data_IF_213753551915
#
_entry.id   IF_213753551915
#
_cell.length_a   1.000
_cell.length_b   1.000
_cell.length_c   1.000
_cell.angle_alpha   90.00
_cell.angle_beta   90.00
_cell.angle_gamma   90.00
#
_symmetry.space_group_name_H-M   'P 1'
#
loop_
_entity.id
_entity.type
_entity.pdbx_description
1 polymer ?
#
# COMPACT_ATOMS: atom_id res chain seq x y z
N UNK A 1 -9.24 19.39 -7.54
CA UNK A 1 -9.12 20.05 -6.53
C UNK A 1 -8.94 18.38 -5.90
N UNK A 2 -8.11 17.55 -5.33
CA UNK A 2 -8.58 16.46 -4.63
C UNK A 2 -8.37 16.69 -3.26
N UNK A 3 -10.12 16.67 -2.76
CA UNK A 3 -10.38 16.97 -1.07
C UNK A 3 -10.11 15.70 -0.36
N UNK A 4 -9.15 16.59 0.74
CA UNK A 4 -8.91 15.30 1.92
C UNK A 4 -9.50 15.71 2.58
N UNK A 5 -10.40 14.50 2.71
CA UNK A 5 -11.35 14.16 4.48
C UNK A 5 -11.09 14.98 5.47
N UNK A 6 -11.89 15.14 6.62
CA UNK A 6 -11.96 15.28 7.78
C UNK A 6 -12.12 14.12 8.19
N UNK A 7 -11.14 13.56 9.45
CA UNK A 7 -11.02 12.94 11.02
C UNK A 7 -12.24 12.45 11.16
N UNK A 8 -13.51 13.67 11.23
CA UNK A 8 -14.40 13.33 12.05
C UNK A 8 -15.66 12.52 10.77
N UNK A 9 -15.18 12.68 9.89
CA UNK A 9 -16.17 12.53 8.39
C UNK A 9 -16.15 10.66 8.50
N UNK A 10 -14.48 10.46 8.53
CA UNK A 10 -13.72 9.14 8.32
C UNK A 10 -14.72 7.87 9.14
N UNK A 11 -15.04 8.18 10.31
CA UNK A 11 -15.81 7.31 11.48
C UNK A 11 -16.96 6.88 10.78
N UNK A 12 -17.78 7.76 9.86
CA UNK A 12 -19.08 7.28 9.69
C UNK A 12 -19.31 6.59 8.44
N UNK A 13 -18.01 6.48 7.80
CA UNK A 13 -18.05 5.95 6.43
C UNK A 13 -18.34 4.53 6.04
N UNK A 14 -18.92 3.58 5.52
CA UNK A 14 -18.58 2.21 4.61
C UNK A 14 -16.89 2.04 4.40
N UNK A 15 -16.42 1.10 4.88
CA UNK A 15 -15.40 0.51 4.32
C UNK A 15 -14.74 1.02 2.83
N UNK A 16 -15.23 0.83 2.10
CA UNK A 16 -15.17 1.31 0.68
C UNK A 16 -15.38 2.18 0.19
N UNK A 17 -16.20 3.35 0.99
CA UNK A 17 -16.18 4.54 1.07
C UNK A 17 -15.05 5.60 1.37
N UNK A 18 -14.00 5.09 1.87
CA UNK A 18 -13.06 5.55 2.52
C UNK A 18 -11.73 5.71 1.46
N UNK A 19 -11.64 7.07 1.46
CA UNK A 19 -10.40 7.29 0.17
C UNK A 19 -9.19 7.03 0.35
N UNK A 20 -8.67 5.93 0.29
CA UNK A 20 -7.55 5.51 0.48
C UNK A 20 -6.11 6.20 0.44
N UNK A 21 -6.12 6.75 -0.92
CA UNK A 21 -5.03 7.86 -1.24
C UNK A 21 -5.29 8.92 -0.35
N UNK A 22 -6.09 9.39 -0.51
CA UNK A 22 -6.65 11.02 0.16
C UNK A 22 -6.57 10.86 1.69
N UNK A 23 -6.69 9.75 2.45
CA UNK A 23 -6.60 9.30 3.67
C UNK A 23 -5.04 9.54 4.23
N UNK A 24 -4.62 8.79 3.55
CA UNK A 24 -3.14 8.29 3.42
C UNK A 24 -1.99 9.88 3.63
N UNK A 25 -2.54 11.02 2.87
CA UNK A 25 -2.22 12.44 2.83
C UNK A 25 -2.61 13.09 3.55
N UNK A 26 -3.63 12.33 4.39
CA UNK A 26 -4.22 12.72 5.56
C UNK A 26 -3.43 13.12 6.58
N UNK A 27 -2.73 11.63 6.60
CA UNK A 27 -2.16 11.01 7.64
C UNK A 27 -0.27 11.44 7.30
N UNK A 28 -0.05 12.41 6.40
CA UNK A 28 0.86 12.92 5.88
C UNK A 28 0.72 14.17 6.44
N UNK A 29 -0.34 14.89 6.49
CA UNK A 29 -0.77 16.44 7.15
C UNK A 29 -0.16 16.51 8.39
N UNK A 30 -0.32 15.16 8.97
CA UNK A 30 0.04 15.50 10.90
C UNK A 30 1.55 16.14 11.11
N UNK A 31 2.41 15.46 9.98
CA UNK A 31 3.72 16.03 10.11
C UNK A 31 4.32 16.67 8.68
N UNK A 32 3.74 16.83 8.06
CA UNK A 32 3.42 18.45 6.47
C UNK A 32 2.97 18.84 6.38
N UNK A 33 2.20 19.82 7.75
CA UNK A 33 1.00 20.74 7.47
C UNK A 33 0.99 21.17 6.09
N UNK A 34 1.92 21.58 5.28
CA UNK A 34 2.30 22.45 3.99
C UNK A 34 2.03 21.35 2.80
N UNK A 35 1.88 20.20 2.98
CA UNK A 35 1.72 18.96 2.00
C UNK A 35 0.54 20.15 1.26
N UNK A 36 0.73 19.60 -0.21
CA UNK A 36 -0.19 19.85 -0.94
C UNK A 36 -0.72 18.49 -1.73
N UNK A 37 -1.86 18.22 -1.52
CA UNK A 37 -2.65 16.63 -1.91
C UNK A 37 -2.58 17.19 -3.37
N UNK A 38 -3.13 17.88 -4.36
CA UNK A 38 -2.90 18.07 -5.60
C UNK A 38 -1.93 17.67 -6.52
N UNK A 39 -0.44 17.88 -6.08
CA UNK A 39 0.55 17.79 -6.53
C UNK A 39 0.31 16.32 -6.77
N UNK A 40 0.11 15.66 -5.56
CA UNK A 40 0.53 14.04 -5.86
C UNK A 40 -0.56 13.50 -6.18
N UNK A 41 -2.11 14.15 -6.29
CA UNK A 41 -3.15 13.26 -7.24
C UNK A 41 -2.30 13.70 -9.04
N UNK A 42 -2.00 14.60 -9.34
CA UNK A 42 -1.85 14.93 -10.35
C UNK A 42 -0.22 14.13 -10.86
N UNK A 43 0.86 13.80 -9.94
CA UNK A 43 1.74 13.03 -10.16
C UNK A 43 0.86 11.51 -10.34
N UNK A 44 0.48 10.61 -10.17
CA UNK A 44 -0.31 9.54 -10.25
C UNK A 44 -1.11 9.84 -11.62
N UNK A 45 -1.55 11.07 -11.67
CA UNK A 45 -2.38 11.13 -13.17
C UNK A 45 -1.51 10.78 -14.11
N UNK A 46 -0.15 11.28 -14.15
CA UNK A 46 0.89 11.43 -14.93
C UNK A 46 1.28 10.04 -15.07
N UNK A 47 1.52 9.48 -14.34
CA UNK A 47 1.56 7.49 -14.53
C UNK A 47 0.50 7.01 -15.35
N UNK A 48 -0.45 7.38 -14.63
CA UNK A 48 -1.79 6.64 -15.32
C UNK A 48 -1.71 7.10 -16.83
N UNK A 49 -1.06 8.29 -17.41
CA UNK A 49 -1.36 8.66 -18.75
C UNK A 49 -0.38 7.91 -19.38
N UNK A 50 0.89 8.07 -18.65
CA UNK A 50 1.91 7.47 -19.39
C UNK A 50 1.67 6.05 -19.74
N UNK A 51 1.10 5.12 -18.84
CA UNK A 51 0.68 3.85 -18.94
C UNK A 51 -0.43 3.44 -19.75
N UNK A 52 -1.38 4.31 -20.02
CA UNK A 52 -2.65 4.28 -20.93
C UNK A 52 -2.87 3.51 -22.00
N UNK A 53 -2.28 4.07 -22.82
CA UNK A 53 -1.96 3.43 -24.32
C UNK A 53 -1.30 2.10 -24.26
N UNK A 54 -0.82 1.44 -23.54
CA UNK A 54 -0.35 0.14 -23.53
C UNK A 54 -1.10 -0.70 -22.56
N UNK A 55 -1.57 -0.56 -21.47
CA UNK A 55 -2.31 -1.03 -20.63
C UNK A 55 -3.92 -1.52 -21.59
N UNK A 56 -4.21 -0.60 -22.25
CA UNK A 56 -5.71 -0.28 -23.26
C UNK A 56 -5.50 -1.64 -24.64
N UNK A 57 -3.95 -1.70 -24.42
CA UNK A 57 -3.42 -2.88 -26.01
C UNK A 57 -3.40 -4.06 -25.36
N UNK A 58 -3.40 -4.77 -24.12
CA UNK A 58 -3.38 -5.40 -23.30
C UNK A 58 -4.83 -6.01 -23.20
N UNK A 59 -4.84 -6.99 -23.31
CA UNK A 59 -6.48 -8.24 -22.53
C UNK A 59 -5.84 -8.31 -21.39
N UNK A 60 -4.94 -9.41 -21.31
CA UNK A 60 -4.83 -9.72 -19.60
C UNK A 60 -4.63 -9.25 -18.48
N UNK A 61 -5.13 -8.93 -17.58
CA UNK A 61 -4.70 -8.53 -16.35
C UNK A 61 -3.21 -8.46 -15.55
N UNK A 62 -2.42 -9.89 -16.22
CA UNK A 62 -1.19 -10.04 -15.40
C UNK A 62 -0.40 -9.01 -16.73
N UNK A 63 -0.39 -9.12 -17.66
CA UNK A 63 0.27 -8.82 -18.33
C UNK A 63 0.41 -7.24 -18.57
N UNK A 64 -1.03 -6.51 -18.08
CA UNK A 64 -1.28 -5.00 -17.40
C UNK A 64 -0.31 -4.87 -16.64
N UNK A 65 -0.67 -5.51 -15.21
CA UNK A 65 0.02 -5.44 -14.20
C UNK A 65 1.68 -5.62 -14.53
N UNK A 66 2.62 -6.64 -15.40
CA UNK A 66 3.75 -6.19 -15.86
C UNK A 66 4.20 -4.86 -16.51
N UNK A 67 3.36 -4.36 -16.91
CA UNK A 67 3.63 -3.24 -17.50
C UNK A 67 3.39 -2.28 -16.68
N UNK A 68 2.73 -2.38 -15.55
CA UNK A 68 2.71 -0.90 -14.30
C UNK A 68 3.69 -1.54 -13.36
N UNK A 69 4.52 -2.72 -13.01
CA UNK A 69 5.45 -2.83 -12.54
C UNK A 69 6.67 -2.44 -13.03
N UNK A 70 6.64 -2.52 -14.24
CA UNK A 70 8.09 -2.39 -15.47
C UNK A 70 8.09 -0.57 -15.03
N UNK A 71 7.15 0.18 -14.83
CA UNK A 71 7.24 1.56 -15.20
C UNK A 71 7.19 2.11 -13.78
N UNK A 72 6.49 1.17 -12.86
CA UNK A 72 6.62 1.93 -11.13
C UNK A 72 7.87 1.84 -10.68
N UNK A 73 8.45 0.34 -10.89
CA UNK A 73 9.82 0.06 -10.44
C UNK A 73 11.24 0.19 -10.74
N UNK A 74 11.09 -0.38 -12.36
CA UNK A 74 12.32 -0.41 -12.81
C UNK A 74 12.53 1.25 -13.55
N UNK A 75 11.70 1.78 -14.39
CA UNK A 75 11.66 3.05 -14.96
C UNK A 75 11.46 3.96 -14.20
N UNK A 76 10.86 4.13 -13.48
CA UNK A 76 10.55 4.91 -11.90
C UNK A 76 11.66 5.25 -10.90
N UNK A 77 11.94 3.94 -10.80
CA UNK A 77 12.59 3.28 -9.33
C UNK A 77 11.92 3.68 -8.38
N UNK A 78 10.62 3.70 -8.12
CA UNK A 78 10.02 3.18 -6.74
C UNK A 78 11.02 1.93 -6.04
N UNK A 79 10.88 1.96 -4.85
CA UNK A 79 11.67 0.98 -4.14
C UNK A 79 11.50 0.84 -2.73
N UNK A 80 12.12 -0.52 -1.93
CA UNK A 80 11.70 -0.67 -0.76
C UNK A 80 13.36 -0.08 0.09
N UNK A 81 12.93 0.56 0.71
CA UNK A 81 14.11 1.33 1.57
C UNK A 81 14.56 0.11 2.99
N UNK A 82 15.96 -0.71 1.94
CA UNK A 82 16.59 -1.53 2.50
C UNK A 82 17.65 -0.61 3.51
N UNK A 83 17.78 0.17 3.01
CA UNK A 83 19.41 0.71 4.17
C UNK A 83 18.42 1.09 5.18
N UNK A 84 17.26 2.49 5.05
CA UNK A 84 16.56 2.85 6.37
C UNK A 84 15.13 2.28 6.56
N UNK A 85 15.03 1.07 6.97
CA UNK A 85 14.10 0.19 7.19
C UNK A 85 12.90 0.91 7.70
N UNK A 86 13.42 1.76 9.10
CA UNK A 86 12.71 2.20 9.98
C UNK A 86 12.35 3.68 9.98
N UNK A 87 12.79 4.10 9.09
CA UNK A 87 12.60 5.39 8.59
C UNK A 87 11.65 5.62 8.65
N UNK A 88 10.59 6.96 9.64
CA UNK A 88 9.39 6.81 9.51
C UNK A 88 9.32 7.81 8.07
N UNK A 89 9.71 8.40 7.11
CA UNK A 89 9.39 8.52 5.87
C UNK A 89 8.44 7.58 4.54
N UNK A 90 9.24 6.37 5.20
CA UNK A 90 8.79 5.15 4.32
C UNK A 90 7.44 4.62 4.40
N UNK A 91 6.48 5.36 5.62
CA UNK A 91 5.23 5.40 5.49
C UNK A 91 3.70 6.62 5.09
N UNK A 92 4.83 7.99 4.74
CA UNK A 92 4.37 8.87 4.48
C UNK A 92 4.23 9.47 3.21
N UNK A 93 3.32 8.77 2.59
CA UNK A 93 2.68 8.40 0.88
C UNK A 93 3.72 9.74 0.24
N UNK A 94 3.34 11.24 0.85
CA UNK A 94 4.23 12.43 0.07
C UNK A 94 5.76 12.15 0.00
N UNK A 95 6.25 11.32 0.58
CA UNK A 95 7.82 11.08 0.96
C UNK A 95 8.03 10.12 -0.30
N UNK A 96 6.82 9.15 -0.09
CA UNK A 96 7.36 8.10 -0.62
C UNK A 96 7.28 8.36 -2.18
N UNK A 97 6.38 9.29 -2.48
CA UNK A 97 6.42 9.89 -3.77
C UNK A 97 7.72 10.24 -4.43
N UNK A 98 7.73 11.38 -3.29
CA UNK A 98 9.30 12.65 -4.21
C UNK A 98 10.45 11.33 -3.58
N UNK A 99 10.75 10.85 -2.67
CA UNK A 99 11.91 9.84 -2.56
C UNK A 99 12.22 8.51 -3.23
N UNK A 100 11.09 7.82 -4.67
CA UNK A 100 10.97 6.87 -4.49
C UNK A 100 10.93 5.99 -3.66
N UNK A 101 10.87 5.85 -2.56
CA UNK A 101 11.52 4.85 -1.29
C UNK A 101 10.51 4.35 -0.13
N UNK A 102 9.97 3.39 0.09
CA UNK A 102 9.26 2.87 0.77
C UNK A 102 9.28 1.73 1.51
N UNK A 103 7.85 1.80 2.21
CA UNK A 103 7.50 0.43 3.52
C UNK A 103 7.05 -0.28 2.08
N UNK A 104 6.69 -2.28 2.86
CA UNK A 104 5.96 -2.61 1.88
C UNK A 104 4.33 -2.15 1.87
N UNK A 105 3.96 -1.49 2.81
CA UNK A 105 2.17 -0.67 2.76
C UNK A 105 2.35 0.12 1.99
N UNK A 106 3.16 1.07 1.94
CA UNK A 106 3.16 2.70 1.07
C UNK A 106 3.19 2.43 -0.23
N UNK A 107 4.53 0.95 -0.47
CA UNK A 107 5.03 1.11 -1.96
C UNK A 107 3.15 0.37 -2.56
N UNK A 108 2.99 -0.89 -2.12
CA UNK A 108 1.74 -1.33 -2.29
C UNK A 108 0.25 -0.32 -3.04
N UNK A 109 0.46 1.10 -1.82
CA UNK A 109 -0.66 2.03 -2.09
C UNK A 109 -0.40 2.50 -3.27
N UNK A 110 0.77 3.02 -4.11
CA UNK A 110 1.14 3.45 -5.02
C UNK A 110 0.81 2.59 -6.09
N UNK A 111 1.41 1.59 -6.14
CA UNK A 111 1.04 0.71 -7.51
C UNK A 111 -0.52 0.41 -7.36
N UNK A 112 -1.89 0.01 -5.81
CA UNK A 112 -3.08 -0.14 -5.81
C UNK A 112 -3.44 1.36 -6.77
N UNK A 113 -3.19 2.43 -6.14
CA UNK A 113 -3.63 3.43 -6.92
C UNK A 113 -3.53 3.65 -8.54
N UNK A 114 -1.93 3.49 -9.10
CA UNK A 114 -2.43 3.56 -10.52
C UNK A 114 -3.35 2.36 -10.83
N UNK A 115 -3.15 1.20 -10.62
CA UNK A 115 -3.71 0.16 -11.12
C UNK A 115 -5.11 0.16 -11.18
N UNK A 116 -5.81 0.89 -9.79
CA UNK A 116 -7.28 1.33 -9.82
C UNK A 116 -7.58 2.19 -10.72
N UNK A 117 -7.13 3.57 -11.06
CA UNK A 117 -7.39 4.42 -12.13
C UNK A 117 -6.98 4.28 -13.38
N UNK A 118 -6.45 3.09 -13.81
CA UNK A 118 -6.23 2.37 -15.13
C UNK A 118 -7.30 0.63 -15.12
N UNK A 119 -8.10 0.77 -13.99
CA UNK A 119 -9.45 -0.13 -14.02
C UNK A 119 -8.57 -1.43 -13.62
N UNK A 120 -7.52 -1.67 -13.38
CA UNK A 120 -7.46 -2.89 -13.09
C UNK A 120 -7.38 -3.34 -11.70
N UNK A 121 -8.05 -4.72 -11.47
CA UNK A 121 -8.31 -4.71 -9.84
C UNK A 121 -7.28 -5.38 -9.01
N UNK A 122 -6.70 -4.43 -8.52
CA UNK A 122 -5.31 -4.66 -7.79
C UNK A 122 -6.15 -4.46 -6.19
N UNK A 123 -5.59 -5.43 -5.50
CA UNK A 123 -6.19 -5.21 -3.96
C UNK A 123 -5.15 -5.07 -3.15
N UNK A 124 -4.95 -4.78 -1.62
CA UNK A 124 -4.09 -4.68 -1.02
C UNK A 124 -4.33 -6.47 -0.18
N UNK A 125 -2.82 -6.24 0.48
CA UNK A 125 -3.30 -7.83 1.49
C UNK A 125 -2.28 -8.00 2.79
N UNK A 126 -2.80 -7.41 3.78
CA UNK A 126 -2.48 -7.59 5.10
C UNK A 126 -2.25 -8.86 5.30
N UNK A 127 -0.24 -9.08 4.73
CA UNK A 127 -0.15 -10.64 4.99
C UNK A 127 0.69 -10.70 6.30
N UNK A 128 1.20 -11.34 6.95
CA UNK A 128 2.14 -11.64 8.48
C UNK A 128 3.13 -11.36 8.11
N UNK A 129 3.39 -10.14 8.97
CA UNK A 129 4.89 -9.62 8.89
C UNK A 129 5.54 -8.74 7.57
N UNK A 130 4.65 -9.03 6.49
CA UNK A 130 4.82 -8.16 5.60
C UNK A 130 3.29 -7.49 4.83
N UNK A 131 3.62 -6.63 3.72
CA UNK A 131 2.46 -6.39 2.96
C UNK A 131 2.18 -6.66 1.50
N UNK A 132 1.49 -7.19 0.65
CA UNK A 132 1.27 -7.50 -0.45
C UNK A 132 0.20 -7.24 -1.21
N UNK A 133 0.57 -7.56 -2.56
CA UNK A 133 -0.83 -7.22 -3.65
C UNK A 133 -1.69 -8.49 -4.14
N UNK A 134 -2.68 -8.74 -4.41
CA UNK A 134 -3.58 -9.61 -5.40
C UNK A 134 -3.89 -8.84 -5.93
N UNK A 135 -3.94 -9.70 -7.58
CA UNK A 135 -5.01 -9.91 -8.38
C UNK A 135 -5.44 -11.07 -8.85
N UNK A 136 -6.80 -10.75 -9.20
CA UNK A 136 -7.20 -11.89 -9.38
C UNK A 136 -7.46 -12.73 -10.71
N UNK A 137 -7.32 -13.62 -11.04
CA UNK A 137 -6.72 -14.27 -12.80
C UNK A 137 -7.59 -15.64 -12.46
N UNK A 138 -7.83 -16.02 -14.17
CA UNK A 138 -9.10 -17.09 -14.22
C UNK A 138 -9.12 -18.55 -13.10
N UNK A 139 -8.15 -18.85 -12.87
CA UNK A 139 -7.46 -19.77 -12.14
C UNK A 139 -7.26 -19.68 -10.33
N UNK A 140 -7.30 -18.36 -9.83
CA UNK A 140 -7.20 -18.24 -8.52
C UNK A 140 -6.71 -16.47 -8.33
N UNK A 141 -5.38 -16.62 -7.50
CA UNK A 141 -4.90 -14.96 -7.06
C UNK A 141 -3.40 -15.12 -7.52
N UNK A 142 -3.00 -13.96 -8.38
CA UNK A 142 -1.36 -13.33 -8.49
C UNK A 142 -1.04 -13.01 -7.28
N UNK A 143 -0.39 -12.99 -6.37
CA UNK A 143 0.18 -12.45 -5.29
C UNK A 143 1.23 -11.92 -5.73
N UNK A 144 1.66 -10.24 -5.63
CA UNK A 144 3.29 -9.64 -5.99
C UNK A 144 3.54 -9.11 -4.55
N UNK A 145 4.96 -8.73 -4.44
CA UNK A 145 5.66 -7.88 -3.78
C UNK A 145 5.87 -6.59 -3.99
N UNK A 146 5.15 -5.76 -3.41
CA UNK A 146 5.55 -4.37 -4.70
C UNK A 146 7.16 -3.58 -3.17
N UNK A 147 7.06 -4.53 -2.37
CA UNK A 147 8.53 -3.92 -1.84
C UNK A 147 9.35 -4.11 -2.28
N UNK A 148 9.74 -5.36 -3.23
CA UNK A 148 10.87 -6.19 -4.14
C UNK A 148 10.41 -6.22 -5.55
N UNK A 149 10.14 -5.10 -6.10
CA UNK A 149 9.82 -4.59 -6.98
C UNK A 149 8.66 -5.01 -7.89
N UNK A 150 7.28 -5.42 -7.43
CA UNK A 150 6.70 -5.95 -7.58
C UNK A 150 6.39 -7.45 -7.85
N UNK A 151 7.28 -8.44 -7.81
CA UNK A 151 7.75 -9.21 -7.89
C UNK A 151 6.42 -10.22 -7.51
N UNK A 152 6.31 -11.39 -8.84
CA UNK A 152 5.10 -12.90 -8.28
C UNK A 152 5.50 -13.38 -7.09
N UNK A 153 4.96 -13.62 -6.30
CA UNK A 153 5.23 -14.97 -5.10
C UNK A 153 4.65 -15.88 -5.20
N UNK A 154 5.33 -17.45 -5.23
CA UNK A 154 4.51 -18.67 -5.54
C UNK A 154 3.67 -19.05 -3.83
N UNK A 155 2.96 -20.45 -4.30
CA UNK A 155 2.79 -20.68 -3.42
C UNK A 155 3.29 -20.88 -1.90
N UNK A 156 4.02 -21.52 -2.38
CA UNK A 156 5.36 -22.38 -1.42
C UNK A 156 5.82 -20.99 -0.03
N UNK A 157 6.22 -19.92 -1.28
CA UNK A 157 7.04 -19.07 -0.64
C UNK A 157 6.16 -18.17 0.19
N UNK A 158 4.89 -18.36 -0.39
CA UNK A 158 3.86 -17.49 0.59
C UNK A 158 3.83 -18.45 2.09
N UNK A 159 3.38 -19.68 2.10
CA UNK A 159 3.16 -20.29 3.21
C UNK A 159 4.26 -20.49 4.31
N UNK A 160 5.62 -20.77 3.95
CA UNK A 160 7.06 -20.20 4.38
C UNK A 160 7.34 -18.83 5.26
N UNK A 161 6.69 -18.07 4.10
CA UNK A 161 6.64 -16.39 5.14
C UNK A 161 5.99 -16.39 5.83
N UNK A 162 4.29 -17.01 5.60
CA UNK A 162 3.25 -16.87 7.00
C UNK A 162 3.60 -17.90 8.17
N UNK A 163 4.55 -18.96 7.76
CA UNK A 163 4.72 -20.04 9.21
C UNK A 163 5.35 -19.22 10.43
N UNK A 164 6.25 -18.50 10.39
CA UNK A 164 6.88 -17.77 11.70
C UNK A 164 5.74 -17.36 12.36
N UNK A 165 4.92 -16.79 11.42
CA UNK A 165 3.63 -15.71 12.56
C UNK A 165 2.55 -16.83 12.75
N UNK A 166 2.59 -17.75 12.45
CA UNK A 166 1.60 -18.81 12.93
C UNK A 166 2.07 -19.80 13.85
N UNK A 167 3.03 -19.74 14.78
CA UNK A 167 3.57 -20.78 15.23
C UNK A 167 4.44 -21.67 15.25
N UNK A 168 4.77 -21.76 13.81
CA UNK A 168 5.65 -22.48 13.06
C UNK A 168 4.88 -23.59 12.48
N UNK A 169 3.65 -23.39 12.35
CA UNK A 169 2.68 -24.42 11.36
C UNK A 169 2.59 -23.75 9.60
N UNK A 170 2.44 -24.64 8.81
CA UNK A 170 2.50 -24.07 7.52
C UNK A 170 1.18 -24.08 7.06
N UNK A 171 0.41 -23.19 7.04
CA UNK A 171 -1.05 -22.83 6.51
C UNK A 171 -1.25 -23.56 5.50
N UNK A 172 -2.69 -24.47 5.52
CA UNK A 172 -3.10 -25.60 4.60
C UNK A 172 -3.77 -24.40 3.71
N UNK A 173 -4.48 -24.80 2.78
CA UNK A 173 -4.97 -23.80 1.24
C UNK A 173 -6.30 -22.68 1.57
N UNK A 174 -7.05 -23.77 2.31
CA UNK A 174 -8.08 -22.37 3.37
C UNK A 174 -7.70 -21.26 4.13
N UNK A 175 -6.18 -22.13 4.67
CA UNK A 175 -5.65 -20.88 6.01
C UNK A 175 -4.90 -19.92 5.23
N UNK A 176 -4.29 -19.86 3.81
CA UNK A 176 -3.93 -19.37 2.81
C UNK A 176 -4.38 -18.53 2.33
N UNK A 177 -5.51 -18.96 1.48
CA UNK A 177 -6.70 -18.15 1.09
C UNK A 177 -7.51 -17.05 1.88
N UNK A 178 -7.38 -17.69 2.61
CA UNK A 178 -8.21 -16.31 4.23
C UNK A 178 -6.86 -15.69 4.47
N UNK A 179 -5.67 -15.46 4.46
CA UNK A 179 -4.05 -14.87 4.56
C UNK A 179 -4.53 -13.85 3.45
N UNK A 180 -5.08 -14.42 2.65
CA UNK A 180 -4.47 -14.01 1.23
C UNK A 180 -6.07 -13.08 1.11
N UNK A 181 -6.94 -12.77 2.35
CA UNK A 181 -8.40 -12.03 1.73
C UNK A 181 -7.91 -10.60 1.45
N UNK A 182 -8.14 -9.74 0.37
CA UNK A 182 -8.41 -8.26 0.12
C UNK A 182 -8.55 -7.68 1.73
N UNK A 183 -7.51 -6.36 2.19
CA UNK A 183 -7.00 -5.96 3.12
C UNK A 183 -8.42 -4.65 3.14
N UNK A 184 -9.44 -4.52 3.80
CA UNK A 184 -10.31 -3.27 4.10
C UNK A 184 -8.87 -2.11 3.93
N UNK A 185 -9.94 -0.62 3.23
CA UNK A 185 -9.28 0.52 3.16
C UNK A 185 -8.81 0.75 4.82
N UNK A 186 -9.48 0.64 5.83
CA UNK A 186 -9.19 1.16 7.38
C UNK A 186 -7.94 -0.01 7.52
N UNK A 187 -8.02 -1.02 7.76
CA UNK A 187 -7.19 -1.99 7.83
C UNK A 187 -5.93 -1.60 7.35
N UNK A 188 -5.61 -1.11 6.47
CA UNK A 188 -4.78 -0.69 5.35
C UNK A 188 -3.78 0.62 6.58
N UNK A 189 -5.16 1.83 6.21
CA UNK A 189 -4.57 2.80 6.74
C UNK A 189 -4.02 2.95 8.44
N UNK A 190 -4.95 1.99 9.59
CA UNK A 190 -4.90 1.79 10.52
C UNK A 190 -3.22 1.07 10.30
N UNK A 191 -2.88 0.00 9.84
CA UNK A 191 -1.32 -0.31 9.77
C UNK A 191 -0.45 0.11 9.65
N UNK A 192 -0.46 1.45 8.40
CA UNK A 192 0.42 2.59 8.09
C UNK A 192 0.60 3.41 9.90
N UNK A 193 -0.71 3.74 10.48
CA UNK A 193 -0.38 4.58 11.82
C UNK A 193 0.33 3.37 12.95
N UNK A 194 0.04 2.20 12.56
CA UNK A 194 0.89 1.48 13.70
C UNK A 194 2.27 1.12 13.40
N UNK A 195 2.72 1.15 12.05
CA UNK A 195 3.78 1.49 11.17
C UNK A 195 4.85 2.94 12.08
N UNK A 196 3.74 3.79 12.46
CA UNK A 196 4.52 5.15 12.57
C UNK A 196 4.25 5.20 14.07
N UNK A 197 3.51 4.75 14.66
CA UNK A 197 3.36 4.45 16.13
C UNK A 197 4.55 3.61 16.52
N UNK A 198 4.84 2.62 15.92
CA UNK A 198 6.22 2.03 16.55
C UNK A 198 7.13 2.35 16.23
N UNK A 199 7.91 3.16 15.33
CA UNK A 199 8.97 3.56 14.85
C UNK A 199 9.31 4.89 15.80
N UNK A 200 8.13 5.67 16.30
CA UNK A 200 8.14 6.91 17.26
C UNK A 200 8.28 6.66 18.69
N UNK A 201 7.46 5.13 18.99
CA UNK A 201 7.57 4.56 20.49
C UNK A 201 9.06 3.98 20.55
N UNK A 202 10.07 3.10 19.59
CA UNK A 202 11.24 2.98 19.97
C UNK A 202 11.72 4.17 19.73
N UNK A 203 11.73 5.47 19.13
CA UNK A 203 12.72 6.28 18.96
C UNK A 203 12.10 7.33 20.27
N UNK A 204 11.19 6.95 20.93
CA UNK A 204 10.63 7.87 22.37
C UNK A 204 10.26 9.36 21.61
N UNK A 205 9.76 9.40 20.75
CA UNK A 205 9.13 10.68 20.05
C UNK A 205 6.93 9.94 20.90
N UNK A 206 7.28 10.20 22.09
CA UNK A 206 5.70 10.39 22.37
C UNK A 206 4.74 10.49 21.81
N UNK A 207 4.93 12.24 21.74
CA UNK A 207 3.83 12.97 21.10
C UNK A 207 3.60 12.58 19.58
N UNK A 208 4.54 11.88 18.54
CA UNK A 208 3.92 11.56 17.67
C UNK A 208 3.48 10.52 17.29
N UNK A 209 3.74 9.34 18.25
CA UNK A 209 3.64 8.16 18.67
C UNK A 209 1.86 8.24 19.32
N UNK A 210 1.47 9.02 20.18
CA UNK A 210 0.50 9.52 20.99
C UNK A 210 -0.74 10.16 19.60
N UNK A 211 -0.38 10.77 18.83
CA UNK A 211 -0.84 11.39 17.81
C UNK A 211 -1.16 10.58 16.88
N UNK A 212 -0.21 9.57 16.54
CA UNK A 212 -0.88 8.12 15.66
C UNK A 212 -1.95 7.16 16.10
N UNK A 213 -1.64 7.06 17.34
CA UNK A 213 -3.00 6.10 18.53
C UNK A 213 -3.90 6.44 18.10
N UNK A 214 -4.55 8.19 18.56
CA UNK A 214 -5.50 8.90 18.24
C UNK A 214 -6.21 9.28 17.03
N UNK A 215 -5.53 8.92 15.50
CA UNK A 215 -5.77 8.81 14.76
C UNK A 215 -6.46 7.13 13.82
N UNK A 216 -5.71 6.23 14.64
CA UNK A 216 -6.38 4.78 14.69
C UNK A 216 -7.51 4.80 15.35
N UNK A 217 -8.10 5.83 16.29
CA UNK A 217 -9.72 5.61 16.95
C UNK A 217 -10.26 6.71 16.11
N UNK A 218 -9.75 7.21 15.31
CA UNK A 218 -10.83 8.01 14.07
C UNK A 218 -11.12 7.38 12.98
N UNK A 219 -10.61 6.48 12.82
CA UNK A 219 -11.03 5.05 11.72
C UNK A 219 -11.40 4.17 11.80
#
# INVERSE_FOLDING_TARGET
MLPLPHWTALANLDDDAVPLMSTALLIARDEYPQLNAELYDTLVQSHVEHLRREVDAIDLWPLKMAAVNRYLFDELGYSGNHDEYYDPRNSYLNQVFERRLGNPISLAMVQIEVARRLGIPLAGVSFPGHFLVRLPVDDGVLVMDPFNGGRPLGVDELRERARPHLGGEIPDDRALAQILDPAPHRAILIRILRNLHGVYADAEHWDRAARSADRILKL
#
